data_IF_418213895375
#
_entry.id   IF_418213895375
#
_cell.length_a   1.000
_cell.length_b   1.000
_cell.length_c   1.000
_cell.angle_alpha   90.00
_cell.angle_beta   90.00
_cell.angle_gamma   90.00
#
_symmetry.space_group_name_H-M   'P 1'
#
loop_
_entity.id
_entity.type
_entity.pdbx_description
1 polymer ?
#
# COMPACT_ATOMS: atom_id res chain seq x y z
N UNK A 1 10.86 28.02 -17.40
CA UNK A 1 9.82 26.88 -17.43
C UNK A 1 8.66 26.91 -17.21
N UNK A 2 7.33 27.05 -17.85
CA UNK A 2 6.06 27.23 -17.18
C UNK A 2 5.96 26.42 -16.50
N UNK A 3 5.79 26.03 -15.22
CA UNK A 3 5.09 24.70 -14.61
C UNK A 3 3.44 24.98 -15.02
N UNK A 4 3.01 24.48 -15.72
CA UNK A 4 1.43 24.47 -16.40
C UNK A 4 0.74 23.64 -15.14
N UNK A 5 0.20 24.26 -14.22
CA UNK A 5 -0.88 23.43 -12.83
C UNK A 5 -1.91 22.91 -13.25
N UNK A 6 -1.83 21.43 -13.66
CA UNK A 6 -2.52 20.88 -14.34
C UNK A 6 -3.36 20.50 -13.03
N UNK A 7 -4.59 20.75 -13.10
CA UNK A 7 -5.93 20.06 -12.45
C UNK A 7 -6.17 18.69 -12.35
N UNK A 8 -6.36 18.34 -10.98
CA UNK A 8 -6.58 16.69 -11.29
C UNK A 8 -7.97 16.57 -10.94
N UNK A 9 -8.79 15.82 -11.72
CA UNK A 9 -10.18 15.95 -11.34
C UNK A 9 -10.55 14.79 -9.79
N UNK A 10 -11.46 15.11 -9.60
CA UNK A 10 -12.04 14.45 -8.46
C UNK A 10 -12.37 13.04 -8.53
N UNK A 11 -11.47 12.51 -7.70
CA UNK A 11 -11.68 11.07 -7.15
C UNK A 11 -10.49 10.24 -7.34
N UNK A 12 -10.05 8.87 -8.33
CA UNK A 12 -9.05 8.33 -8.12
C UNK A 12 -8.19 9.29 -9.30
N UNK A 13 -6.56 8.91 -9.34
CA UNK A 13 -5.53 9.06 -10.17
C UNK A 13 -5.82 8.64 -11.39
N UNK A 14 -5.42 8.65 -12.30
CA UNK A 14 -5.50 8.05 -13.77
C UNK A 14 -4.22 7.01 -13.18
N UNK A 15 -4.76 6.09 -13.90
CA UNK A 15 -3.36 5.00 -14.13
C UNK A 15 -2.26 4.90 -14.25
N UNK A 16 -1.87 5.46 -15.46
CA UNK A 16 -0.96 6.15 -16.52
C UNK A 16 0.08 6.83 -15.58
N UNK A 17 -0.59 7.96 -14.71
CA UNK A 17 -0.16 9.29 -14.05
C UNK A 17 -0.06 8.22 -12.46
N UNK A 18 -0.47 7.56 -11.72
CA UNK A 18 0.14 6.77 -11.05
C UNK A 18 1.15 6.24 -11.17
N UNK A 19 1.40 5.42 -11.99
CA UNK A 19 2.23 4.72 -12.35
C UNK A 19 3.78 5.13 -12.74
N UNK A 20 3.30 6.69 -13.01
CA UNK A 20 4.54 7.47 -13.50
C UNK A 20 5.03 8.50 -12.04
N UNK A 21 3.97 8.41 -11.48
CA UNK A 21 4.39 8.99 -9.85
C UNK A 21 4.86 7.93 -9.06
N UNK A 22 4.73 6.61 -9.25
CA UNK A 22 5.14 5.22 -8.24
C UNK A 22 6.64 5.19 -9.23
N UNK A 23 7.12 5.32 -10.24
CA UNK A 23 9.05 5.38 -10.24
C UNK A 23 9.04 6.56 -10.14
N UNK A 24 8.74 7.21 -8.94
CA UNK A 24 9.82 8.32 -8.55
C UNK A 24 10.26 7.70 -7.26
N UNK A 25 9.77 6.02 -6.55
CA UNK A 25 10.72 6.10 -5.09
C UNK A 25 10.91 4.79 -5.83
N UNK A 26 12.05 5.16 -5.08
CA UNK A 26 13.47 4.05 -5.74
C UNK A 26 13.56 2.86 -4.45
N UNK A 27 13.13 1.92 -4.73
CA UNK A 27 12.98 0.57 -4.35
C UNK A 27 14.36 -0.09 -5.09
N UNK A 28 15.74 -0.08 -4.13
CA UNK A 28 17.00 -0.65 -4.25
C UNK A 28 17.27 -2.07 -3.82
N UNK A 29 16.40 -1.98 -3.17
CA UNK A 29 16.39 -3.18 -1.82
C UNK A 29 16.05 -4.41 -2.93
N UNK A 30 17.18 -5.75 -3.30
CA UNK A 30 16.52 -6.96 -3.88
C UNK A 30 15.82 -7.77 -2.75
N UNK A 31 15.32 -7.43 -1.56
CA UNK A 31 14.30 -8.45 -1.04
C UNK A 31 13.24 -7.96 -1.48
N UNK A 32 12.51 -6.86 -2.00
CA UNK A 32 11.51 -6.68 -2.49
C UNK A 32 11.24 -7.19 -3.36
N UNK A 33 10.12 -8.22 -2.88
CA UNK A 33 9.79 -9.19 -4.21
C UNK A 33 8.49 -8.41 -5.16
N UNK A 34 7.57 -7.51 -4.14
CA UNK A 34 6.58 -6.96 -5.04
C UNK A 34 6.46 -5.35 -4.10
N UNK A 35 7.31 -4.81 -4.82
CA UNK A 35 7.25 -3.59 -4.34
C UNK A 35 6.28 -2.37 -4.99
N UNK A 36 6.36 -1.18 -4.47
CA UNK A 36 5.08 -0.43 -5.10
C UNK A 36 4.44 -0.29 -6.37
N UNK A 37 3.71 -0.62 -7.12
CA UNK A 37 3.10 -0.54 -8.65
C UNK A 37 1.70 -0.64 -8.43
N UNK A 38 0.96 -0.40 -9.69
CA UNK A 38 -0.43 0.03 -9.67
C UNK A 38 -1.47 -1.40 -9.41
N UNK A 39 -2.31 -1.35 -8.72
CA UNK A 39 -3.18 -2.91 -8.36
C UNK A 39 -3.09 -3.65 -7.36
N UNK A 40 -1.75 -3.06 -6.84
CA UNK A 40 -1.16 -4.46 -5.35
C UNK A 40 -1.79 -3.57 -4.17
N UNK A 41 -2.23 -3.91 -3.29
CA UNK A 41 -2.11 -3.66 -2.16
C UNK A 41 -1.45 -3.74 -0.86
N UNK A 42 -0.78 -4.39 -0.98
CA UNK A 42 0.40 -5.18 0.23
C UNK A 42 1.75 -5.06 -0.68
N UNK A 43 2.82 -4.78 0.22
CA UNK A 43 4.35 -4.88 -0.48
C UNK A 43 5.02 -6.40 -0.16
N UNK A 44 5.10 -7.34 -0.32
CA UNK A 44 6.49 -8.51 -0.24
C UNK A 44 7.82 -8.41 -0.31
N UNK A 45 8.60 -8.85 1.08
CA UNK A 45 10.01 -8.67 1.33
C UNK A 45 10.01 -10.48 1.68
N UNK A 46 11.32 -10.62 0.86
CA UNK A 46 11.87 -11.93 1.48
C UNK A 46 12.77 -11.73 2.63
N UNK A 47 12.82 -12.33 3.68
CA UNK A 47 13.56 -12.09 4.96
C UNK A 47 14.46 -13.09 5.55
N UNK A 48 14.10 -14.28 5.00
CA UNK A 48 15.13 -15.48 4.80
C UNK A 48 14.44 -16.36 3.83
N UNK A 49 15.14 -17.50 3.91
CA UNK A 49 15.39 -18.52 2.63
C UNK A 49 13.80 -19.08 2.76
N UNK A 50 12.71 -18.81 1.56
CA UNK A 50 11.31 -19.05 1.39
C UNK A 50 10.40 -18.82 2.67
N UNK A 51 10.84 -17.80 2.99
CA UNK A 51 10.07 -16.89 3.94
C UNK A 51 9.83 -15.64 3.47
N UNK A 52 8.41 -14.95 3.62
CA UNK A 52 8.18 -13.50 3.08
C UNK A 52 7.25 -12.93 4.11
N UNK A 53 7.41 -11.68 4.11
CA UNK A 53 7.34 -10.64 4.99
C UNK A 53 5.99 -9.81 3.90
N UNK A 54 4.88 -10.10 4.37
CA UNK A 54 3.35 -9.44 3.55
C UNK A 54 3.36 -8.15 4.21
N UNK A 55 3.58 -6.97 4.30
CA UNK A 55 3.03 -5.78 4.86
C UNK A 55 1.95 -4.89 3.97
N UNK A 56 1.30 -4.28 4.82
CA UNK A 56 0.35 -3.34 3.83
C UNK A 56 -0.25 -2.05 5.24
N UNK A 57 -0.70 -1.14 4.68
CA UNK A 57 -0.93 0.22 5.14
C UNK A 57 -1.42 0.50 4.84
N UNK A 58 -2.88 0.66 5.32
CA UNK A 58 -4.38 1.94 4.78
C UNK A 58 -4.83 2.49 5.87
N UNK A 59 -4.88 3.95 5.61
CA UNK A 59 -5.37 5.01 6.77
C UNK A 59 -6.64 5.22 6.64
N UNK A 60 -7.76 4.09 7.99
CA UNK A 60 -8.98 4.71 7.58
C UNK A 60 -9.28 5.70 7.84
N UNK A 61 -9.47 7.24 7.32
CA UNK A 61 -10.89 7.69 7.55
C UNK A 61 -12.46 7.82 7.59
N UNK A 62 -13.17 8.98 8.28
CA UNK A 62 -14.21 8.82 8.48
C UNK A 62 -15.69 8.11 9.27
N UNK A 63 -14.78 7.19 9.30
CA UNK A 63 -15.66 5.92 10.25
C UNK A 63 -16.69 6.66 11.51
N UNK A 64 -17.58 6.65 11.05
CA UNK A 64 -18.37 7.19 12.37
C UNK A 64 -18.31 6.35 13.58
N UNK A 65 -18.40 4.99 12.81
CA UNK A 65 -18.46 4.00 14.66
C UNK A 65 -17.33 3.03 14.10
N UNK A 66 -16.69 2.17 15.05
CA UNK A 66 -15.78 1.08 14.79
C UNK A 66 -14.89 0.96 14.57
N UNK A 67 -14.11 2.13 14.26
CA UNK A 67 -12.84 2.99 13.89
C UNK A 67 -11.77 1.85 14.25
N UNK A 68 -11.43 1.30 15.37
CA UNK A 68 -10.93 0.35 15.46
C UNK A 68 -11.08 -0.82 14.99
N UNK A 69 -12.30 -1.54 14.64
CA UNK A 69 -12.44 -2.46 13.86
C UNK A 69 -12.28 -2.64 12.49
N UNK A 70 -12.78 -1.53 11.92
CA UNK A 70 -12.22 -1.06 10.52
C UNK A 70 -10.57 -0.97 10.59
N UNK A 71 -9.85 -0.78 11.28
CA UNK A 71 -7.90 -0.62 10.95
C UNK A 71 -7.76 -1.76 11.40
N UNK A 72 -8.26 -2.68 12.09
CA UNK A 72 -7.76 -3.66 12.00
C UNK A 72 -8.11 -4.49 10.86
N UNK A 73 -9.20 -4.56 10.86
CA UNK A 73 -10.08 -5.83 9.57
C UNK A 73 -9.46 -5.26 7.89
N UNK A 74 -9.45 -4.18 8.30
CA UNK A 74 -8.49 -3.42 6.43
C UNK A 74 -7.48 -3.70 5.92
N UNK A 75 -6.38 -3.57 6.82
CA UNK A 75 -5.24 -3.72 6.80
C UNK A 75 -4.46 -5.29 7.10
N UNK A 76 -5.71 -6.11 7.66
CA UNK A 76 -5.87 -7.57 7.84
C UNK A 76 -6.29 -8.41 6.14
N UNK A 77 -7.19 -7.48 5.67
CA UNK A 77 -7.56 -8.25 4.80
C UNK A 77 -6.79 -7.91 3.51
N UNK A 78 -5.66 -7.06 3.45
CA UNK A 78 -4.78 -6.64 1.86
C UNK A 78 -3.80 -7.50 2.40
N UNK A 79 -3.62 -8.04 3.30
CA UNK A 79 -2.17 -8.90 3.75
C UNK A 79 -2.80 -10.29 3.26
N UNK A 80 -4.06 -10.55 3.66
CA UNK A 80 -4.67 -11.81 3.42
C UNK A 80 -4.92 -12.16 2.07
N UNK A 81 -5.65 -11.19 1.15
CA UNK A 81 -5.36 -11.10 -0.26
C UNK A 81 -4.54 -11.35 -0.79
N UNK A 82 -2.79 -11.56 -0.43
CA UNK A 82 -1.90 -12.01 -1.15
C UNK A 82 -1.57 -13.32 -0.42
N UNK A 83 -1.91 -13.77 0.32
CA UNK A 83 -2.56 -15.18 1.08
C UNK A 83 -1.08 -15.69 2.00
N UNK A 84 -1.21 -14.13 2.79
CA UNK A 84 -0.44 -14.13 3.70
C UNK A 84 -1.62 -14.33 5.24
N UNK A 85 -0.64 -14.74 6.22
CA UNK A 85 -1.13 -14.92 7.49
C UNK A 85 -0.79 -14.10 8.37
N UNK A 86 -1.90 -12.66 8.73
CA UNK A 86 -1.73 -11.47 9.00
C UNK A 86 -1.48 -12.01 10.94
N UNK A 87 -0.07 -11.49 11.18
CA UNK A 87 0.31 -11.75 12.36
C UNK A 87 0.52 -11.12 13.32
N UNK A 88 0.63 -9.55 12.93
CA UNK A 88 0.82 -7.79 13.94
C UNK A 88 0.44 -7.18 13.72
N UNK A 89 0.05 -5.99 14.11
CA UNK A 89 -0.24 -4.35 13.50
C UNK A 89 0.32 -4.02 14.38
N UNK A 90 0.98 -2.48 13.50
CA UNK A 90 1.46 -1.68 13.74
C UNK A 90 0.68 -0.46 13.90
N UNK A 91 0.10 0.39 15.02
CA UNK A 91 -0.83 1.56 14.82
C UNK A 91 -0.12 3.33 15.13
N UNK A 92 -0.03 4.13 14.00
CA UNK A 92 0.21 5.11 14.39
C UNK A 92 -0.98 5.93 15.11
N UNK A 93 -1.14 7.11 15.35
CA UNK A 93 -2.42 7.74 15.59
C UNK A 93 -1.94 9.29 15.05
#
# INVERSE_FOLDING_TARGET
MNKSTRRLPVGKLDEKYLCDLLKLLHTTDPRIIIGPRFGEDAAVLEISRNQCLVMASDPVTFAAARIGWYLVNVNANDVAALGADPRWITVVV
#
